data_IF_141270194883
#
_entry.id   IF_141270194883
#
_cell.length_a   1.000
_cell.length_b   1.000
_cell.length_c   1.000
_cell.angle_alpha   90.00
_cell.angle_beta   90.00
_cell.angle_gamma   90.00
#
_symmetry.space_group_name_H-M   'P 1'
#
loop_
_entity.id
_entity.type
_entity.pdbx_description
1 polymer ?
#
# COMPACT_ATOMS: atom_id res chain seq x y z
N UNK A 1 12.91 8.19 -4.83
CA UNK A 1 11.29 8.13 -5.50
C UNK A 1 11.14 7.38 -3.67
N UNK A 2 10.05 7.63 -2.91
CA UNK A 2 9.98 6.90 -1.80
C UNK A 2 8.33 6.77 -2.20
N UNK A 3 8.16 5.46 -2.22
CA UNK A 3 6.76 5.20 -2.24
C UNK A 3 6.63 4.03 -1.07
N UNK A 4 4.69 4.09 -0.88
CA UNK A 4 4.17 2.89 -0.07
C UNK A 4 2.98 2.42 -0.18
N UNK A 5 3.78 1.05 -0.41
CA UNK A 5 2.63 -0.51 -0.64
C UNK A 5 1.88 0.04 0.13
N UNK A 6 0.42 -0.82 -0.32
CA UNK A 6 -0.98 -0.73 -0.04
C UNK A 6 -1.66 -2.04 0.00
N UNK A 7 -1.90 -2.85 0.92
CA UNK A 7 -2.79 -4.04 0.94
C UNK A 7 -4.05 -3.44 1.74
N UNK A 8 -5.21 -3.97 0.92
CA UNK A 8 -6.18 -3.71 2.09
C UNK A 8 -7.01 -4.94 2.02
N UNK A 9 -6.99 -5.32 3.48
CA UNK A 9 -6.74 -6.84 3.78
C UNK A 9 -8.49 -6.15 4.85
N UNK A 10 -9.64 -6.46 4.72
CA UNK A 10 -10.94 -6.27 5.64
C UNK A 10 -10.78 -5.22 5.71
N UNK A 11 -11.45 -4.70 6.67
CA UNK A 11 -11.42 -2.90 7.01
C UNK A 11 -10.23 -2.34 7.36
N UNK A 12 -8.92 -2.65 6.63
CA UNK A 12 -8.03 -1.96 7.53
C UNK A 12 -6.66 -1.43 5.74
N UNK A 13 -6.10 -0.63 5.96
CA UNK A 13 -4.84 -0.48 5.12
C UNK A 13 -3.42 -0.95 5.42
N UNK A 14 -2.73 -1.75 5.21
CA UNK A 14 -1.33 -2.05 5.75
C UNK A 14 -0.26 -1.17 4.89
N UNK A 15 0.32 -1.14 5.30
CA UNK A 15 1.67 -0.17 4.85
C UNK A 15 3.45 -0.44 5.03
N UNK A 16 3.31 -0.28 3.87
CA UNK A 16 4.80 -0.73 3.76
C UNK A 16 5.54 0.57 2.42
N UNK A 17 6.64 1.32 3.63
CA UNK A 17 7.21 2.40 3.17
C UNK A 17 8.59 2.03 2.48
N UNK A 18 8.75 2.62 1.36
CA UNK A 18 10.12 1.52 0.27
C UNK A 18 10.68 2.91 -0.44
N UNK A 19 11.75 3.37 0.10
CA UNK A 19 12.59 4.37 -0.79
C UNK A 19 13.83 3.69 -1.78
N UNK A 20 13.80 3.78 -3.08
CA UNK A 20 14.81 3.45 -3.94
C UNK A 20 16.00 5.09 -4.08
N UNK A 21 16.80 4.82 -3.99
CA UNK A 21 17.71 6.04 -4.25
C UNK A 21 18.80 5.78 -4.62
N UNK A 22 20.01 6.24 -5.74
CA UNK A 22 21.02 5.81 -6.09
C UNK A 22 21.82 4.29 -5.69
N UNK A 23 20.61 3.52 -6.45
CA UNK A 23 20.85 2.43 -6.40
C UNK A 23 20.39 1.34 -5.59
N UNK A 24 20.16 2.34 -3.99
CA UNK A 24 19.77 1.16 -2.90
C UNK A 24 18.42 1.42 -2.72
N UNK A 25 18.11 0.34 -1.84
CA UNK A 25 16.28 0.25 -1.48
C UNK A 25 16.30 0.44 0.18
N UNK A 26 15.32 1.42 0.58
CA UNK A 26 15.74 1.61 2.16
C UNK A 26 14.21 1.00 2.35
N UNK A 27 13.88 1.01 3.71
CA UNK A 27 12.83 0.39 4.43
C UNK A 27 12.21 1.52 5.67
N UNK A 28 12.06 2.94 5.24
CA UNK A 28 11.49 3.80 6.43
C UNK A 28 10.87 3.17 7.42
N UNK A 29 11.08 3.77 8.97
CA UNK A 29 10.19 3.55 9.43
C UNK A 29 8.93 3.94 9.52
N UNK A 30 7.76 3.48 9.70
CA UNK A 30 6.33 4.73 9.52
C UNK A 30 5.93 4.75 10.74
N UNK A 31 5.46 5.47 11.51
CA UNK A 31 4.43 5.44 13.02
C UNK A 31 3.04 4.70 12.61
N UNK A 32 2.81 4.86 11.73
CA UNK A 32 1.21 3.72 11.36
C UNK A 32 1.56 2.56 10.27
N UNK A 33 1.49 1.37 10.61
CA UNK A 33 1.87 0.77 9.35
C UNK A 33 0.35 0.12 9.11
N UNK A 34 -0.69 0.05 9.54
CA UNK A 34 -2.20 -0.13 9.64
C UNK A 34 -3.34 1.32 9.93
N UNK A 35 -3.94 1.02 9.10
CA UNK A 35 -4.82 2.12 9.26
C UNK A 35 -6.41 1.53 9.19
N UNK A 36 -7.46 1.73 9.89
CA UNK A 36 -8.35 0.66 9.78
C UNK A 36 -9.52 1.90 9.23
N UNK A 37 -10.28 1.79 8.75
CA UNK A 37 -12.08 2.07 8.08
C UNK A 37 -13.00 1.68 9.11
N UNK A 38 -13.18 2.54 10.49
CA UNK A 38 -14.61 2.07 11.19
C UNK A 38 -15.20 2.54 10.65
N UNK A 39 -17.17 2.50 11.04
CA UNK A 39 -18.29 2.39 10.49
C UNK A 39 -18.34 3.46 9.06
N UNK A 40 -17.64 2.67 8.31
CA UNK A 40 -17.68 3.25 6.91
C UNK A 40 -18.75 3.83 6.47
N UNK A 41 -19.96 3.87 6.88
CA UNK A 41 -21.18 4.25 6.16
C UNK A 41 -21.21 5.62 6.63
N UNK A 42 -20.49 6.45 7.58
CA UNK A 42 -20.60 7.74 8.09
C UNK A 42 -19.32 8.41 7.31
N UNK A 43 -19.69 9.42 6.40
CA UNK A 43 -18.51 10.28 5.62
C UNK A 43 -18.18 10.87 6.44
N UNK A 44 -18.03 11.17 8.18
CA UNK A 44 -16.50 11.84 8.84
C UNK A 44 -15.75 10.97 8.79
N UNK A 45 -16.07 9.57 9.06
CA UNK A 45 -15.57 8.23 9.58
C UNK A 45 -14.18 8.05 7.99
N UNK A 46 -14.63 8.18 6.91
CA UNK A 46 -13.89 8.24 5.72
C UNK A 46 -12.77 9.32 5.59
N UNK A 47 -13.78 10.24 6.16
CA UNK A 47 -12.79 11.46 6.21
C UNK A 47 -12.04 11.42 7.03
N UNK A 48 -12.14 11.35 8.02
CA UNK A 48 -10.83 11.15 9.13
C UNK A 48 -9.91 9.76 8.89
N UNK A 49 -10.56 9.17 8.15
CA UNK A 49 -9.29 7.87 7.51
C UNK A 49 -8.57 8.67 6.33
N UNK A 50 -9.10 8.90 5.56
CA UNK A 50 -8.52 9.87 4.28
C UNK A 50 -7.54 11.06 4.41
N UNK A 51 -7.90 11.73 6.08
CA UNK A 51 -7.21 12.35 6.52
C UNK A 51 -5.60 12.24 7.35
N UNK A 52 -6.08 11.03 7.70
CA UNK A 52 -4.65 10.02 8.54
C UNK A 52 -4.02 10.30 7.49
N UNK A 53 -4.40 9.44 5.92
CA UNK A 53 -3.62 8.61 5.16
C UNK A 53 -2.93 10.01 4.52
N UNK A 54 -2.87 10.96 4.78
CA UNK A 54 -3.03 12.18 3.60
C UNK A 54 -2.06 12.64 4.21
N UNK A 55 -1.60 12.94 6.07
CA UNK A 55 -1.06 13.73 7.34
C UNK A 55 0.39 12.71 7.00
N UNK A 56 0.07 11.11 6.94
CA UNK A 56 1.57 10.36 6.64
C UNK A 56 2.13 10.79 4.98
N UNK A 57 1.50 10.45 3.95
CA UNK A 57 2.03 11.05 2.91
C UNK A 57 2.72 12.31 2.71
N UNK A 58 1.95 13.15 4.17
CA UNK A 58 2.84 14.92 4.23
C UNK A 58 4.03 14.56 4.72
N UNK A 59 3.92 13.70 5.73
CA UNK A 59 4.86 13.92 6.47
C UNK A 59 6.18 12.84 6.44
N UNK A 60 6.09 11.95 5.44
CA UNK A 60 6.70 10.66 4.88
C UNK A 60 7.48 11.40 3.69
N UNK A 61 6.63 12.23 3.11
CA UNK A 61 6.82 12.96 1.58
C UNK A 61 6.98 11.90 0.44
N UNK A 62 5.83 11.21 0.52
CA UNK A 62 5.46 9.41 0.08
C UNK A 62 4.98 10.12 -1.44
N UNK A 63 5.76 9.81 -2.63
CA UNK A 63 5.19 10.44 -3.83
C UNK A 63 4.85 9.20 -4.45
N UNK A 64 4.13 8.04 -3.74
CA UNK A 64 3.68 7.47 -5.16
C UNK A 64 2.70 6.52 -4.27
N UNK A 65 1.53 6.06 -4.06
CA UNK A 65 0.81 4.70 -3.49
C UNK A 65 0.41 3.69 -4.27
N UNK A 66 1.02 2.56 -4.02
CA UNK A 66 0.54 1.64 -4.87
C UNK A 66 -0.31 0.51 -4.08
N UNK A 67 -0.98 0.65 -4.58
CA UNK A 67 -2.33 -0.55 -3.75
C UNK A 67 -2.27 -1.87 -4.68
N UNK A 68 -2.58 -3.02 -4.04
CA UNK A 68 -3.02 -4.23 -4.62
C UNK A 68 -4.15 -4.43 -4.73
N UNK A 69 -4.15 -4.43 -5.83
CA UNK A 69 -5.65 -4.53 -6.38
C UNK A 69 -6.77 -5.36 -6.09
N UNK A 70 -8.00 -5.12 -5.45
CA UNK A 70 -8.83 -5.94 -5.32
C UNK A 70 -9.64 -7.30 -5.77
N UNK A 71 -9.81 -8.15 -5.85
CA UNK A 71 -10.33 -8.86 -6.76
C UNK A 71 -12.13 -8.40 -6.71
N UNK A 72 -12.74 -7.83 -7.71
CA UNK A 72 -14.08 -7.41 -8.12
C UNK A 72 -15.22 -8.43 -8.22
N UNK A 73 -14.63 -9.83 -8.46
CA UNK A 73 -15.13 -10.82 -8.27
C UNK A 73 -14.94 -12.51 -8.33
N UNK A 74 -16.13 -13.42 -8.23
CA UNK A 74 -15.48 -14.70 -7.59
C UNK A 74 -15.03 -14.78 -6.21
N UNK A 75 -14.92 -16.02 -5.75
CA UNK A 75 -14.66 -16.55 -4.46
C UNK A 75 -13.58 -15.36 -3.50
N UNK A 76 -13.04 -14.69 -3.98
CA UNK A 76 -11.98 -13.93 -3.17
C UNK A 76 -11.99 -12.67 -3.24
N UNK A 77 -13.46 -11.84 -3.98
CA UNK A 77 -14.10 -10.71 -3.70
C UNK A 77 -13.66 -9.95 -2.74
N UNK A 78 -13.41 -8.65 -3.23
CA UNK A 78 -12.85 -7.64 -1.61
C UNK A 78 -14.29 -7.42 -1.28
N UNK A 79 -14.35 -7.12 0.03
CA UNK A 79 -15.51 -6.55 0.46
C UNK A 79 -15.82 -5.63 0.36
N UNK A 80 -17.04 -4.65 0.75
CA UNK A 80 -17.61 -2.90 0.49
C UNK A 80 -16.45 -2.14 1.27
N UNK A 81 -15.97 -2.07 1.97
CA UNK A 81 -15.01 -1.59 2.88
C UNK A 81 -13.67 -1.16 2.01
N UNK A 82 -13.85 -1.98 1.88
CA UNK A 82 -12.27 -2.01 0.92
C UNK A 82 -11.78 -1.42 -0.01
N UNK A 83 -13.66 -1.68 -0.96
CA UNK A 83 -13.51 -0.79 -2.10
C UNK A 83 -13.42 0.89 -1.84
N UNK A 84 -14.30 0.48 -0.68
CA UNK A 84 -14.05 2.68 0.01
C UNK A 84 -12.84 3.27 0.58
N UNK A 85 -11.84 2.03 0.98
CA UNK A 85 -10.67 2.21 1.39
C UNK A 85 -10.07 2.66 0.10
N UNK A 86 -9.87 2.11 -0.87
CA UNK A 86 -9.14 2.20 -1.88
C UNK A 86 -9.34 3.58 -2.85
N UNK A 87 -11.38 3.76 -2.76
CA UNK A 87 -11.64 4.63 -3.66
C UNK A 87 -11.33 6.17 -2.75
N UNK A 88 -11.37 6.10 -1.44
CA UNK A 88 -10.23 7.34 -0.14
C UNK A 88 -8.95 7.28 -0.90
N UNK A 89 -8.27 6.40 -1.07
CA UNK A 89 -6.68 6.77 -1.14
C UNK A 89 -6.37 7.04 -2.67
N UNK A 90 -7.17 6.85 -3.51
CA UNK A 90 -7.57 7.60 -5.18
C UNK A 90 -7.51 8.85 -5.04
N UNK A 91 -8.71 9.34 -3.92
CA UNK A 91 -8.53 10.63 -4.01
C UNK A 91 -7.72 11.58 -3.48
N UNK A 92 -6.69 11.37 -3.03
CA UNK A 92 -5.51 12.38 -2.01
C UNK A 92 -4.90 12.56 -3.55
N UNK A 93 -4.56 14.27 -3.30
CA UNK A 93 -4.35 14.98 -4.04
C UNK A 93 -3.00 15.65 -3.74
N UNK A 94 -2.09 14.84 -2.84
CA UNK A 94 -0.99 14.57 -2.33
C UNK A 94 0.03 14.02 -2.97
N UNK A 95 -0.25 13.13 -3.53
CA UNK A 95 0.64 12.29 -4.33
C UNK A 95 0.02 11.54 -5.27
N UNK A 96 0.83 10.72 -5.91
CA UNK A 96 0.20 10.03 -7.22
C UNK A 96 -0.47 8.73 -6.33
N UNK A 97 -1.22 7.59 -6.93
CA UNK A 97 -1.74 6.51 -6.75
C UNK A 97 -2.18 5.49 -8.30
N UNK A 98 -1.95 4.54 -8.10
CA UNK A 98 -1.98 3.63 -8.87
C UNK A 98 -2.40 2.32 -8.20
N UNK A 99 -2.85 1.37 -8.98
CA UNK A 99 -3.92 -0.09 -8.66
C UNK A 99 -2.47 -0.87 -9.49
N UNK A 100 -2.49 -1.78 -8.72
CA UNK A 100 -1.52 -2.76 -8.78
C UNK A 100 -2.39 -4.19 -9.19
N UNK A 101 -2.20 -5.37 -10.44
CA UNK A 101 -3.10 -6.22 -10.01
C UNK A 101 -2.47 -7.38 -9.76
N UNK A 102 -2.91 -8.72 -9.22
CA UNK A 102 -2.50 -9.31 -8.80
C UNK A 102 -1.34 -10.43 -10.15
N UNK A 103 -1.70 -10.16 -10.84
CA UNK A 103 -1.16 -10.85 -12.17
C UNK A 103 0.26 -9.75 -12.83
N UNK A 104 0.40 -8.64 -12.55
CA UNK A 104 1.34 -7.64 -12.90
C UNK A 104 2.16 -7.75 -11.79
N UNK A 105 1.73 -7.89 -10.29
CA UNK A 105 2.83 -8.44 -9.34
C UNK A 105 3.58 -9.57 -9.33
N UNK A 106 2.71 -10.39 -10.01
CA UNK A 106 3.75 -12.07 -9.69
C UNK A 106 4.65 -11.65 -11.35
N UNK A 107 4.24 -11.26 -12.33
CA UNK A 107 5.15 -10.73 -12.90
C UNK A 107 6.26 -10.30 -12.98
N UNK A 108 6.21 -8.89 -12.31
CA UNK A 108 7.11 -8.07 -11.53
C UNK A 108 8.08 -9.00 -10.96
N UNK A 109 7.50 -9.66 -9.80
CA UNK A 109 8.53 -10.69 -9.11
C UNK A 109 9.43 -11.59 -9.65
N UNK A 110 8.67 -12.34 -10.75
CA UNK A 110 9.26 -13.24 -11.28
C UNK A 110 10.37 -12.91 -12.28
N UNK A 111 10.17 -11.29 -12.73
CA UNK A 111 11.01 -10.80 -13.44
C UNK A 111 12.42 -10.02 -12.77
N UNK A 112 11.92 -9.99 -11.63
CA UNK A 112 12.88 -8.84 -10.61
C UNK A 112 12.64 -9.86 -9.49
N UNK A 113 13.56 -10.67 -8.83
CA UNK A 113 13.32 -11.76 -7.79
C UNK A 113 13.72 -10.45 -6.81
N UNK A 114 13.34 -10.63 -5.51
CA UNK A 114 13.31 -9.82 -4.47
C UNK A 114 14.98 -10.37 -3.79
N UNK A 115 15.92 -9.16 -3.79
CA UNK A 115 17.31 -9.85 -2.95
C UNK A 115 17.68 -9.89 -2.20
N UNK A 116 16.66 -9.65 -1.44
CA UNK A 116 16.78 -10.27 0.09
C UNK A 116 15.63 -11.26 1.18
N UNK A 117 15.94 -11.89 2.02
CA UNK A 117 14.62 -12.77 2.53
C UNK A 117 13.81 -11.79 3.00
N UNK A 118 12.65 -11.76 3.07
CA UNK A 118 11.58 -10.93 3.67
C UNK A 118 11.68 -10.56 5.56
N UNK A 119 12.21 -12.08 5.74
CA UNK A 119 12.26 -12.67 7.37
C UNK A 119 13.73 -11.46 7.46
N UNK A 120 14.24 -10.77 6.40
CA UNK A 120 15.92 -9.99 6.93
C UNK A 120 15.34 -8.35 7.11
N UNK A 121 14.44 -8.34 6.90
CA UNK A 121 13.88 -7.00 6.72
C UNK A 121 13.29 -6.16 8.11
N UNK A 122 13.24 -7.22 8.89
CA UNK A 122 12.50 -6.83 9.93
C UNK A 122 11.05 -6.12 10.22
N UNK A 123 10.49 -6.46 8.89
CA UNK A 123 9.42 -5.79 8.87
C UNK A 123 8.09 -6.89 9.49
N UNK A 124 6.87 -6.56 9.72
CA UNK A 124 6.24 -7.16 10.39
C UNK A 124 5.44 -8.65 9.16
N UNK A 125 5.27 -9.39 9.74
CA UNK A 125 4.98 -10.67 8.54
C UNK A 125 3.87 -10.14 7.94
N UNK A 126 2.59 -9.45 8.52
CA UNK A 126 1.65 -8.89 7.78
C UNK A 126 1.97 -7.94 6.42
N UNK A 127 2.79 -7.20 6.72
CA UNK A 127 3.16 -6.27 5.57
C UNK A 127 3.68 -6.51 4.31
N UNK A 128 3.73 -8.28 4.25
CA UNK A 128 4.65 -8.74 2.90
C UNK A 128 4.13 -8.37 1.64
N UNK A 129 3.34 -8.56 1.62
CA UNK A 129 2.15 -7.82 0.59
C UNK A 129 2.11 -6.27 0.25
N UNK A 130 2.49 -5.70 0.99
CA UNK A 130 2.51 -4.37 0.74
C UNK A 130 4.32 -4.26 0.42
N UNK A 131 4.94 -4.65 1.14
CA UNK A 131 6.14 -4.79 0.78
C UNK A 131 6.50 -5.11 -0.64
N UNK A 132 5.70 -6.20 -0.92
CA UNK A 132 6.25 -6.87 -2.53
C UNK A 132 5.61 -5.85 -3.51
N UNK A 133 4.01 -5.31 -3.06
CA UNK A 133 3.94 -4.23 -4.04
C UNK A 133 4.41 -2.96 -4.01
N UNK A 134 5.09 -2.31 -3.04
CA UNK A 134 6.18 -1.43 -3.30
C UNK A 134 7.26 -2.13 -4.24
N UNK A 135 7.93 -2.90 -3.57
CA UNK A 135 9.20 -3.27 -4.70
C UNK A 135 9.03 -3.83 -5.80
N UNK A 136 7.85 -3.99 -5.91
CA UNK A 136 7.37 -4.50 -8.06
C UNK A 136 7.12 -3.10 -8.71
N UNK A 137 6.69 -2.13 -7.97
CA UNK A 137 6.27 -1.14 -8.87
C UNK A 137 8.18 -0.41 -9.05
N UNK A 138 8.99 -0.37 -7.68
CA UNK A 138 10.34 0.27 -7.97
C UNK A 138 11.26 -0.83 -8.95
N UNK A 139 10.98 -1.57 -9.12
CA UNK A 139 11.69 -2.47 -9.89
C UNK A 139 11.56 -2.56 -11.05
N UNK A 140 12.86 -2.04 -11.42
CA UNK A 140 13.26 -1.95 -13.06
C UNK A 140 14.39 -2.54 -13.77
#
# INVERSE_FOLDING_TARGET
MRVCGVEIKGSEAILCLMEYQNGLYNLPDCRQIRLALSQDQQAESVRKFQFAMRKLVEDYKIQQLIIKERPQKGKFAGGAVGFKIEAALQLLDNCDTTLMSATELKEKIKRFPIPVDFKATGLKAFQETAFLTAYAFLAR
#
